data_IF_290690651980
#
_entry.id   IF_290690651980
#
_cell.length_a   1.000
_cell.length_b   1.000
_cell.length_c   1.000
_cell.angle_alpha   90.00
_cell.angle_beta   90.00
_cell.angle_gamma   90.00
#
_symmetry.space_group_name_H-M   'P 1'
#
loop_
_entity.id
_entity.type
_entity.pdbx_description
1 polymer ?
#
# COMPACT_ATOMS: atom_id res chain seq x y z
N UNK A 1 0.73 11.81 57.09
CA UNK A 1 -0.31 11.80 56.40
C UNK A 1 0.05 10.75 55.13
N UNK A 2 -0.82 9.68 54.88
CA UNK A 2 -1.08 8.85 53.52
C UNK A 2 -1.38 9.37 52.12
N UNK A 3 -0.05 8.76 51.28
CA UNK A 3 -0.27 7.70 50.57
C UNK A 3 -1.84 7.47 50.01
N UNK A 4 -1.50 7.17 48.36
CA UNK A 4 -2.38 6.49 47.65
C UNK A 4 -3.21 7.43 46.26
N UNK A 5 -2.79 6.95 45.36
CA UNK A 5 -3.51 6.41 43.91
C UNK A 5 -4.10 8.05 43.34
N UNK A 6 -3.42 7.97 41.65
CA UNK A 6 -4.27 6.74 40.03
C UNK A 6 -5.28 7.31 39.68
N UNK A 7 -5.47 7.62 38.60
CA UNK A 7 -6.18 7.09 37.42
C UNK A 7 -7.56 8.33 37.46
N UNK A 8 -7.37 9.07 36.89
CA UNK A 8 -9.06 9.45 35.57
C UNK A 8 -8.71 9.37 34.29
N UNK A 9 -8.92 9.05 33.33
CA UNK A 9 -9.22 9.27 31.64
C UNK A 9 -10.78 10.45 31.67
N UNK A 10 -10.02 11.33 30.65
CA UNK A 10 -11.60 12.08 30.66
C UNK A 10 -11.05 12.91 28.92
N UNK A 11 -11.90 12.51 28.08
CA UNK A 11 -12.45 12.91 27.26
C UNK A 11 -11.93 13.58 26.00
N UNK A 12 -12.18 13.85 24.79
CA UNK A 12 -13.86 13.81 24.05
C UNK A 12 -13.36 13.71 22.29
N UNK A 13 -13.78 12.29 21.50
CA UNK A 13 -13.98 12.59 20.46
C UNK A 13 -15.08 11.68 20.23
N UNK A 14 -16.53 12.07 20.06
CA UNK A 14 -17.93 11.57 19.98
C UNK A 14 -17.84 10.53 18.67
N UNK A 15 -18.60 10.09 19.42
CA UNK A 15 -19.44 8.78 18.93
C UNK A 15 -20.47 9.59 17.61
N UNK A 16 -20.10 9.23 16.74
CA UNK A 16 -21.09 8.80 15.08
C UNK A 16 -21.55 7.75 15.02
N UNK A 17 -22.84 7.51 16.08
CA UNK A 17 -23.85 6.31 16.10
C UNK A 17 -24.31 6.01 14.77
N UNK A 18 -24.59 5.30 14.02
CA UNK A 18 -25.41 4.54 13.46
C UNK A 18 -25.24 3.49 12.42
N UNK A 19 -25.18 2.45 12.40
CA UNK A 19 -26.55 1.99 13.40
C UNK A 19 -26.96 1.09 12.23
N UNK A 20 -26.81 -0.02 11.68
CA UNK A 20 -27.82 -1.16 11.43
C UNK A 20 -27.33 -2.61 11.49
N UNK A 21 -26.72 -3.27 12.92
CA UNK A 21 -28.33 -3.25 13.99
C UNK A 21 -28.94 -4.86 13.24
N UNK A 22 -28.31 -6.06 12.78
CA UNK A 22 -28.80 -7.35 13.14
C UNK A 22 -27.94 -8.21 13.46
N UNK A 23 -27.80 -9.08 14.67
CA UNK A 23 -27.96 -10.34 14.40
C UNK A 23 -26.75 -11.23 15.80
N UNK A 24 -26.49 -10.83 16.69
CA UNK A 24 -26.41 -11.35 18.44
C UNK A 24 -25.25 -11.58 18.91
N UNK A 25 -24.90 -12.21 19.93
CA UNK A 25 -23.60 -12.42 20.19
C UNK A 25 -23.17 -13.88 20.83
N UNK A 26 -22.40 -14.55 20.70
CA UNK A 26 -21.62 -15.62 20.97
C UNK A 26 -20.32 -15.53 21.00
N UNK A 27 -20.17 -15.58 22.49
CA UNK A 27 -18.89 -16.41 23.35
C UNK A 27 -17.57 -16.15 22.78
N UNK A 28 -16.41 -15.68 23.53
CA UNK A 28 -15.27 -15.92 23.66
C UNK A 28 -14.89 -17.41 22.94
N UNK A 29 -14.06 -17.27 21.40
CA UNK A 29 -13.30 -18.06 20.86
C UNK A 29 -11.77 -17.11 20.57
N UNK A 30 -11.01 -17.39 21.59
CA UNK A 30 -9.54 -17.40 20.97
C UNK A 30 -9.35 -17.70 19.84
N UNK A 31 -9.90 -16.79 18.53
CA UNK A 31 -9.10 -16.68 17.58
C UNK A 31 -7.51 -16.51 17.40
N UNK A 32 -6.40 -17.10 17.73
CA UNK A 32 -5.29 -17.17 17.32
C UNK A 32 -5.10 -18.07 16.30
N UNK A 33 -4.86 -17.06 15.29
CA UNK A 33 -4.92 -17.61 13.78
C UNK A 33 -5.49 -17.60 12.94
N UNK A 34 -5.43 -16.53 11.88
CA UNK A 34 -4.85 -16.10 10.43
C UNK A 34 -3.84 -15.91 10.60
N UNK A 35 -2.46 -16.24 10.63
CA UNK A 35 -2.14 -17.05 9.75
C UNK A 35 -2.28 -16.39 8.13
N UNK A 36 -2.03 -14.86 8.07
CA UNK A 36 -2.00 -14.33 6.88
C UNK A 36 -0.29 -13.86 7.01
N UNK A 37 1.03 -14.34 7.51
CA UNK A 37 2.29 -13.94 7.14
C UNK A 37 2.71 -12.23 7.90
N UNK A 38 3.11 -13.09 9.02
CA UNK A 38 4.45 -12.58 9.53
C UNK A 38 5.57 -12.56 8.39
N UNK A 39 5.16 -11.51 7.43
CA UNK A 39 5.83 -11.40 5.65
C UNK A 39 7.61 -10.71 6.61
N UNK A 40 8.37 -11.35 6.36
CA UNK A 40 9.56 -10.91 6.43
C UNK A 40 9.54 -9.70 5.76
N UNK A 41 10.72 -8.53 6.66
CA UNK A 41 10.18 -7.40 5.21
C UNK A 41 11.03 -7.80 4.01
N UNK A 42 11.80 -8.48 3.64
CA UNK A 42 12.18 -9.57 2.67
C UNK A 42 10.87 -9.75 1.55
N UNK A 43 9.99 -10.19 2.07
CA UNK A 43 9.16 -10.30 1.62
C UNK A 43 8.19 -9.18 1.09
N UNK A 44 8.00 -7.96 1.69
CA UNK A 44 6.93 -6.79 1.35
C UNK A 44 7.56 -5.92 0.37
N UNK A 45 8.68 -5.62 0.15
CA UNK A 45 9.39 -4.26 -0.54
C UNK A 45 9.69 -5.39 -2.13
N UNK A 46 9.46 -6.65 -2.39
CA UNK A 46 9.42 -7.64 -3.56
C UNK A 46 8.01 -7.50 -4.35
N UNK A 47 7.47 -7.53 -3.17
CA UNK A 47 5.77 -7.55 -3.55
C UNK A 47 5.09 -6.02 -4.27
N UNK A 48 5.82 -5.03 -2.99
CA UNK A 48 5.62 -3.33 -3.73
C UNK A 48 6.16 -3.34 -4.92
N UNK A 49 7.85 -3.59 -5.39
CA UNK A 49 8.08 -3.48 -6.84
C UNK A 49 7.38 -4.14 -7.55
N UNK A 50 6.70 -5.64 -7.38
CA UNK A 50 6.19 -5.97 -8.73
C UNK A 50 4.74 -5.08 -8.74
N UNK A 51 4.45 -4.86 -8.07
CA UNK A 51 2.56 -3.62 -8.03
C UNK A 51 3.28 -2.54 -8.51
N UNK A 52 4.65 -2.13 -8.46
CA UNK A 52 4.80 -1.06 -8.94
C UNK A 52 5.19 -0.84 -10.40
N UNK A 53 5.72 -2.14 -10.56
CA UNK A 53 6.41 -2.47 -12.28
C UNK A 53 4.45 -2.64 -12.98
N UNK A 54 3.67 -2.92 -12.47
CA UNK A 54 2.25 -3.59 -12.98
C UNK A 54 1.63 -2.39 -12.95
N UNK A 55 1.40 -0.67 -11.96
CA UNK A 55 1.09 0.47 -12.19
C UNK A 55 1.61 1.07 -13.22
N UNK A 56 2.99 1.10 -13.06
CA UNK A 56 3.88 1.59 -14.53
C UNK A 56 3.46 1.42 -15.60
N UNK A 57 3.17 0.04 -16.31
CA UNK A 57 2.94 -0.62 -17.39
C UNK A 57 1.40 -0.04 -17.61
N UNK A 58 0.41 0.07 -16.70
CA UNK A 58 -1.06 0.23 -16.85
C UNK A 58 -1.33 1.65 -16.90
N UNK A 59 0.03 2.79 -16.34
CA UNK A 59 -0.01 4.05 -16.38
C UNK A 59 0.40 4.56 -17.89
N UNK A 60 1.31 3.93 -18.60
CA UNK A 60 2.03 3.87 -19.68
C UNK A 60 0.66 3.73 -20.96
N UNK A 61 0.10 2.39 -20.61
CA UNK A 61 -1.49 2.10 -21.40
C UNK A 61 -2.43 3.11 -21.24
N UNK A 62 -2.86 3.60 -20.46
CA UNK A 62 -3.63 4.68 -20.19
C UNK A 62 -2.99 6.12 -21.18
N UNK A 63 -1.83 6.50 -21.20
CA UNK A 63 -0.94 7.52 -21.70
C UNK A 63 -1.00 7.49 -22.98
N UNK A 64 -0.78 6.47 -23.54
CA UNK A 64 -0.65 6.18 -25.06
C UNK A 64 -1.61 6.18 -26.12
N UNK A 65 -2.91 5.54 -25.08
CA UNK A 65 -4.30 5.92 -25.58
C UNK A 65 -4.84 7.36 -25.33
N UNK A 66 -3.81 8.39 -24.74
CA UNK A 66 -5.06 9.50 -24.11
C UNK A 66 -5.15 10.59 -25.03
N UNK A 67 -4.02 10.44 -26.17
CA UNK A 67 -3.91 11.28 -27.40
C UNK A 67 -5.57 12.22 -27.96
N UNK A 68 -6.52 11.06 -27.70
CA UNK A 68 -7.92 12.03 -27.43
C UNK A 68 -8.59 11.09 -26.88
N UNK A 69 -8.01 11.29 -25.37
CA UNK A 69 -8.93 10.42 -24.67
C UNK A 69 -9.74 11.60 -23.87
N UNK A 70 -10.90 10.69 -22.88
CA UNK A 70 -11.94 11.36 -22.29
C UNK A 70 -11.55 11.56 -21.10
N UNK A 71 -12.07 12.39 -19.91
CA UNK A 71 -11.71 13.08 -18.95
C UNK A 71 -11.81 11.84 -18.06
N UNK A 72 -12.66 10.75 -18.60
CA UNK A 72 -12.21 9.62 -17.99
C UNK A 72 -10.78 8.57 -17.82
N UNK A 73 -10.41 8.81 -18.94
CA UNK A 73 -9.16 8.22 -18.81
C UNK A 73 -7.92 9.00 -18.16
N UNK A 74 -7.96 10.46 -18.48
CA UNK A 74 -7.05 11.16 -17.81
C UNK A 74 -7.32 11.17 -16.33
N UNK A 75 -8.07 10.88 -15.75
CA UNK A 75 -8.56 11.04 -14.77
C UNK A 75 -7.84 9.53 -13.66
N UNK A 76 -8.53 8.45 -14.83
CA UNK A 76 -7.84 7.53 -14.28
C UNK A 76 -5.94 6.73 -14.01
N UNK A 77 -5.71 7.93 -15.51
CA UNK A 77 -3.59 7.74 -15.50
C UNK A 77 -3.92 8.57 -14.31
N UNK A 78 -3.92 9.58 -13.48
CA UNK A 78 -4.02 10.26 -12.79
C UNK A 78 -4.01 9.51 -11.05
N UNK A 79 -4.95 8.70 -11.03
CA UNK A 79 -5.17 8.03 -10.04
C UNK A 79 -4.19 6.75 -10.08
N UNK A 80 -3.84 5.89 -10.99
CA UNK A 80 -2.44 5.45 -10.89
C UNK A 80 -1.25 5.83 -10.62
N UNK A 81 -1.36 7.08 -11.19
CA UNK A 81 0.35 7.79 -10.72
C UNK A 81 0.27 8.02 -9.19
N UNK A 82 -1.48 8.47 -8.77
CA UNK A 82 -0.89 8.79 -7.41
C UNK A 82 -0.88 7.32 -6.20
N UNK A 83 -1.73 5.98 -7.29
CA UNK A 83 -0.86 5.06 -6.19
C UNK A 83 0.58 4.63 -6.83
N UNK A 84 1.05 4.81 -7.65
CA UNK A 84 2.82 4.98 -8.03
C UNK A 84 3.53 5.53 -7.10
N UNK A 85 3.03 6.30 -6.76
CA UNK A 85 3.40 7.58 -5.46
C UNK A 85 3.70 6.75 -4.09
N UNK A 86 2.49 6.69 -3.71
CA UNK A 86 1.73 6.05 -2.52
C UNK A 86 3.09 4.55 -2.80
N UNK A 87 2.93 3.62 -3.13
CA UNK A 87 4.01 2.78 -3.13
C UNK A 87 5.68 3.23 -3.27
N UNK A 88 5.57 4.04 -4.29
CA UNK A 88 7.20 4.49 -3.73
C UNK A 88 7.75 5.32 -2.39
N UNK A 89 6.95 5.87 -1.81
CA UNK A 89 6.55 6.25 -0.63
C UNK A 89 6.80 4.93 0.14
N UNK A 90 6.43 4.41 0.21
CA UNK A 90 6.91 3.04 0.91
C UNK A 90 7.36 2.45 0.61
N UNK A 91 8.38 1.84 -0.32
CA UNK A 91 9.52 1.71 -0.33
C UNK A 91 10.74 2.35 -0.18
N UNK A 92 10.44 3.60 0.21
CA UNK A 92 11.67 4.43 0.58
C UNK A 92 11.26 4.48 1.97
N UNK A 93 10.57 3.82 2.62
CA UNK A 93 10.48 3.79 4.16
C UNK A 93 11.26 2.46 4.60
N UNK A 94 10.67 1.52 3.44
CA UNK A 94 11.35 0.18 3.61
C UNK A 94 13.15 0.07 3.75
N UNK A 95 13.52 0.78 2.05
CA UNK A 95 14.84 0.74 1.54
C UNK A 95 15.53 0.70 3.04
N UNK A 96 15.63 1.80 4.08
CA UNK A 96 16.81 1.93 5.32
C UNK A 96 16.61 0.42 5.60
N UNK A 97 15.79 -0.48 5.91
CA UNK A 97 16.06 -1.82 6.77
C UNK A 97 16.49 -2.52 6.08
N UNK A 98 16.61 -2.88 4.22
CA UNK A 98 17.20 -3.72 3.70
C UNK A 98 18.65 -4.31 3.71
N UNK A 99 19.30 -5.11 4.29
CA UNK A 99 20.77 -5.52 3.71
C UNK A 99 20.89 -5.17 2.77
N UNK A 100 22.46 -5.13 2.50
CA UNK A 100 23.21 -4.79 1.79
C UNK A 100 22.95 -5.56 0.46
N UNK A 101 22.74 -6.91 0.18
CA UNK A 101 22.27 -7.23 -0.54
C UNK A 101 21.37 -7.53 -1.15
N UNK A 102 20.16 -7.10 -0.36
CA UNK A 102 18.36 -6.58 -0.95
C UNK A 102 18.77 -5.50 -1.10
N UNK A 103 19.24 -4.29 -0.83
CA UNK A 103 19.89 -3.19 -1.71
C UNK A 103 19.85 -3.03 -3.09
N UNK A 104 21.11 -4.04 -3.12
CA UNK A 104 21.50 -4.09 -4.18
C UNK A 104 20.30 -5.05 -5.17
N UNK A 105 19.59 -5.72 -5.14
CA UNK A 105 18.50 -6.15 -5.82
C UNK A 105 17.29 -5.27 -5.97
N UNK A 106 17.29 -4.63 -4.88
CA UNK A 106 15.90 -3.48 -4.54
C UNK A 106 16.43 -2.21 -5.90
N UNK A 107 17.68 -1.84 -6.33
CA UNK A 107 18.08 -0.89 -6.78
C UNK A 107 18.18 -1.18 -8.43
N UNK A 108 18.61 -2.85 -8.54
CA UNK A 108 18.48 -3.54 -9.91
C UNK A 108 16.74 -3.56 -10.38
N UNK A 109 16.06 -3.81 -9.99
CA UNK A 109 14.49 -3.78 -9.86
C UNK A 109 14.44 -2.49 -10.17
N UNK A 110 14.49 -1.57 -9.52
CA UNK A 110 13.91 -0.54 -9.59
C UNK A 110 14.74 0.22 -11.05
N UNK A 111 15.78 -0.46 -11.04
CA UNK A 111 16.01 0.40 -12.61
C UNK A 111 15.51 -0.29 -13.54
N UNK A 112 15.18 -1.68 -13.56
CA UNK A 112 14.45 -2.97 -14.44
C UNK A 112 13.16 -1.98 -14.74
N UNK A 113 11.88 -1.45 -13.75
CA UNK A 113 10.81 -1.09 -13.89
C UNK A 113 10.96 0.61 -14.74
N UNK A 114 12.01 1.21 -14.06
CA UNK A 114 12.29 2.60 -14.44
C UNK A 114 12.81 2.28 -16.31
N UNK A 115 13.23 1.29 -16.60
CA UNK A 115 13.50 0.78 -17.91
C UNK A 115 11.88 0.68 -19.05
N UNK A 116 10.56 0.33 -17.86
CA UNK A 116 9.61 0.03 -18.61
C UNK A 116 9.06 1.00 -19.54
N UNK A 117 9.57 1.03 -20.48
CA UNK A 117 8.64 2.48 -21.49
C UNK A 117 7.26 1.96 -22.77
N UNK A 118 6.84 2.98 -22.72
CA UNK A 118 5.56 2.50 -23.82
C UNK A 118 5.36 1.84 -25.33
N UNK A 119 6.78 1.16 -25.61
CA UNK A 119 7.09 0.62 -26.88
C UNK A 119 7.16 -0.81 -27.14
N UNK A 120 6.77 -1.49 -25.93
CA UNK A 120 7.06 -3.12 -25.79
C UNK A 120 5.35 -3.27 -26.69
N UNK A 121 5.22 -3.13 -27.63
CA UNK A 121 4.43 -4.16 -28.40
C UNK A 121 3.93 -2.96 -30.04
N UNK A 122 5.07 -2.47 -30.52
CA UNK A 122 5.43 -2.25 -32.21
C UNK A 122 5.65 -2.83 -32.80
N UNK A 123 5.60 -4.22 -32.67
CA UNK A 123 5.29 -5.80 -34.15
C UNK A 123 4.41 -5.78 -34.86
#
# INVERSE_FOLDING_TARGET
MVLIAAILVSGTAMLLSCGNSSGKPATNQSVTAAAGTNQSPDADWKTRMDKLAELKRLWLKLTAGSENADDVLANKANLVEFDMQAIADELDLIYPTLSDAEKKEFDARYAEIDKIDGDEDSE
#
